data_IF_193761269236
#
_entry.id   IF_193761269236
#
_cell.length_a   1.000
_cell.length_b   1.000
_cell.length_c   1.000
_cell.angle_alpha   90.00
_cell.angle_beta   90.00
_cell.angle_gamma   90.00
#
_symmetry.space_group_name_H-M   'P 1'
#
loop_
_entity.id
_entity.type
_entity.pdbx_description
1 polymer ?
#
# COMPACT_ATOMS: atom_id res chain seq x y z
N UNK A 1 -14.20 -16.53 -30.58
CA UNK A 1 -13.90 -15.75 -30.37
C UNK A 1 -14.40 -15.46 -28.72
N UNK A 2 -12.96 -15.91 -27.92
CA UNK A 2 -13.41 -16.48 -26.43
C UNK A 2 -13.52 -15.10 -25.54
N UNK A 3 -14.60 -14.87 -24.96
CA UNK A 3 -14.71 -14.35 -24.19
C UNK A 3 -13.84 -14.13 -22.75
N UNK A 4 -12.50 -13.19 -22.59
CA UNK A 4 -11.71 -13.25 -22.11
C UNK A 4 -12.43 -12.57 -20.53
N UNK A 5 -13.54 -12.99 -19.68
CA UNK A 5 -13.53 -12.21 -18.93
C UNK A 5 -13.45 -11.09 -17.74
N UNK A 6 -13.45 -10.05 -17.93
CA UNK A 6 -12.63 -9.01 -17.37
C UNK A 6 -12.52 -9.01 -16.54
N UNK A 7 -11.65 -9.38 -15.56
CA UNK A 7 -11.41 -9.29 -14.11
C UNK A 7 -12.15 -7.93 -13.70
N UNK A 8 -13.30 -7.99 -12.80
CA UNK A 8 -13.60 -7.03 -12.10
C UNK A 8 -12.72 -6.32 -11.14
N UNK A 9 -12.60 -4.66 -11.28
CA UNK A 9 -11.56 -3.93 -10.67
C UNK A 9 -12.04 -4.45 -9.07
N UNK A 10 -10.96 -4.49 -8.19
CA UNK A 10 -11.15 -4.37 -6.70
C UNK A 10 -11.39 -2.95 -6.15
N UNK A 11 -10.77 -2.45 -6.79
CA UNK A 11 -10.44 -0.62 -6.44
C UNK A 11 -10.74 0.05 -7.94
N UNK A 12 -11.63 1.05 -8.02
CA UNK A 12 -11.73 1.95 -9.00
C UNK A 12 -11.47 3.61 -8.61
N UNK A 13 -10.81 4.29 -9.12
CA UNK A 13 -10.57 5.74 -8.84
C UNK A 13 -10.96 6.45 -9.97
N UNK A 14 -12.25 7.33 -9.84
CA UNK A 14 -12.27 8.26 -10.96
C UNK A 14 -12.53 9.84 -10.46
N UNK A 15 -12.23 10.22 -11.58
CA UNK A 15 -12.16 11.80 -11.66
C UNK A 15 -11.67 12.17 -10.32
N UNK A 16 -10.49 11.77 -9.56
CA UNK A 16 -10.09 12.48 -8.15
C UNK A 16 -9.43 13.15 -8.24
N UNK A 17 -9.86 14.82 -7.84
CA UNK A 17 -9.16 15.87 -7.88
C UNK A 17 -9.21 16.45 -5.99
N UNK A 18 -7.87 17.38 -6.12
CA UNK A 18 -7.36 17.70 -4.86
C UNK A 18 -6.82 19.43 -5.15
N UNK A 19 -7.06 20.21 -4.22
CA UNK A 19 -6.14 21.38 -4.22
C UNK A 19 -6.02 21.57 -2.59
N UNK A 20 -5.05 22.64 -2.58
CA UNK A 20 -4.96 23.11 -1.01
C UNK A 20 -4.45 24.91 -1.84
N UNK A 21 -5.82 25.56 -1.39
CA UNK A 21 -5.52 26.98 -2.18
C UNK A 21 -5.46 26.92 -3.82
N UNK A 22 -4.82 27.61 -4.38
CA UNK A 22 -4.17 28.01 -5.52
C UNK A 22 -3.82 26.76 -6.42
N UNK A 23 -2.82 25.81 -5.51
CA UNK A 23 -1.96 24.77 -6.06
C UNK A 23 -3.27 23.35 -5.90
N UNK A 24 -3.37 23.10 -7.89
CA UNK A 24 -3.97 21.72 -7.89
C UNK A 24 -3.26 20.72 -7.68
N UNK A 25 -2.91 19.68 -6.83
CA UNK A 25 -2.00 18.78 -6.37
C UNK A 25 -2.61 17.68 -7.06
N UNK A 26 -3.77 17.24 -7.33
CA UNK A 26 -4.20 16.05 -7.65
C UNK A 26 -5.88 16.50 -9.24
N UNK A 27 -5.71 15.98 -10.25
CA UNK A 27 -6.40 16.95 -11.35
C UNK A 27 -6.98 15.90 -12.11
N UNK A 28 -8.63 15.47 -11.85
CA UNK A 28 -9.12 14.23 -11.99
C UNK A 28 -8.74 12.97 -12.50
N UNK A 29 -7.56 12.55 -11.73
CA UNK A 29 -7.56 11.27 -11.97
C UNK A 29 -8.03 9.69 -12.26
N UNK A 30 -7.87 9.35 -12.80
CA UNK A 30 -8.79 8.44 -12.62
C UNK A 30 -7.91 6.87 -12.99
N UNK A 31 -7.99 6.02 -12.65
CA UNK A 31 -7.35 4.44 -12.98
C UNK A 31 -8.33 2.86 -12.01
N UNK A 32 -8.30 1.79 -12.68
CA UNK A 32 -8.09 1.22 -11.82
C UNK A 32 -6.74 0.11 -11.39
N UNK A 33 -7.48 -1.11 -10.11
CA UNK A 33 -6.45 -1.97 -9.81
C UNK A 33 -7.09 -3.13 -9.75
N UNK A 34 -6.85 -4.59 -9.84
CA UNK A 34 -7.27 -5.94 -10.05
C UNK A 34 -6.83 -6.71 -8.98
N UNK A 35 -7.59 -7.50 -8.71
CA UNK A 35 -7.35 -8.80 -7.47
C UNK A 35 -6.12 -8.97 -7.87
N UNK A 36 -5.02 -9.44 -7.42
CA UNK A 36 -3.75 -9.95 -7.30
C UNK A 36 -2.93 -8.91 -8.33
N UNK A 37 -2.99 -8.02 -8.27
CA UNK A 37 -2.01 -6.93 -9.22
C UNK A 37 -1.34 -6.52 -8.01
N UNK A 38 -0.23 -5.88 -8.67
CA UNK A 38 0.51 -4.90 -8.29
C UNK A 38 0.84 -3.72 -9.15
N UNK A 39 0.32 -2.68 -9.18
CA UNK A 39 0.27 -1.29 -9.63
C UNK A 39 1.54 -0.81 -8.82
N UNK A 40 1.75 -0.33 -9.77
CA UNK A 40 3.44 0.73 -9.58
C UNK A 40 2.44 2.01 -9.55
N UNK A 41 2.93 3.04 -9.08
CA UNK A 41 2.71 4.57 -9.01
C UNK A 41 4.01 5.24 -9.11
N UNK A 42 4.20 5.68 -9.98
CA UNK A 42 5.61 6.88 -10.24
C UNK A 42 5.50 8.09 -10.56
N UNK A 43 5.87 8.94 -10.50
CA UNK A 43 6.31 10.31 -11.13
C UNK A 43 7.19 11.28 -10.27
N UNK A 44 7.42 12.72 -10.79
CA UNK A 44 8.02 13.35 -10.00
C UNK A 44 8.03 13.43 -8.43
N UNK A 45 9.17 14.41 -8.19
CA UNK A 45 8.56 14.80 -6.32
C UNK A 45 7.84 15.94 -6.69
N UNK A 46 6.63 16.21 -6.08
CA UNK A 46 5.37 16.87 -6.06
C UNK A 46 4.74 16.84 -6.75
N UNK A 47 4.44 15.31 -7.78
CA UNK A 47 3.50 15.36 -8.84
C UNK A 47 1.80 15.02 -8.38
N UNK A 48 2.10 14.59 -7.23
CA UNK A 48 0.75 14.51 -6.42
C UNK A 48 0.44 13.34 -5.95
N UNK A 49 1.27 12.00 -6.26
CA UNK A 49 1.43 10.92 -5.45
C UNK A 49 0.59 10.34 -4.41
N UNK A 50 1.13 10.83 -3.29
CA UNK A 50 1.06 10.81 -1.80
C UNK A 50 -0.13 11.13 -1.69
N UNK A 51 -0.98 12.72 -2.07
CA UNK A 51 -1.73 13.30 -1.62
C UNK A 51 -3.17 12.51 -2.48
N UNK A 52 -2.69 12.13 -3.72
CA UNK A 52 -3.72 11.05 -4.11
C UNK A 52 -3.85 9.89 -3.45
N UNK A 53 -2.69 8.98 -3.00
CA UNK A 53 -3.51 8.18 -1.59
C UNK A 53 -4.02 8.46 -0.83
N UNK A 54 -3.96 9.52 -0.32
CA UNK A 54 -4.21 10.28 0.79
C UNK A 54 -6.02 10.08 0.85
N UNK A 55 -5.92 10.52 -0.48
CA UNK A 55 -7.65 11.09 -0.53
C UNK A 55 -8.61 9.60 -0.76
N UNK A 56 -7.41 8.98 -1.01
CA UNK A 56 -7.96 7.32 -1.45
C UNK A 56 -8.08 6.72 -0.06
N UNK A 57 -7.25 7.08 0.74
CA UNK A 57 -7.01 6.15 1.91
C UNK A 57 -8.00 7.10 3.24
N UNK A 58 -8.75 7.89 2.75
CA UNK A 58 -9.58 8.96 3.52
C UNK A 58 -8.82 9.70 4.47
N UNK A 59 -7.40 10.07 4.88
CA UNK A 59 -6.61 11.25 5.66
C UNK A 59 -7.09 12.46 4.26
N UNK A 60 -7.25 12.72 3.29
CA UNK A 60 -7.97 13.66 3.01
C UNK A 60 -9.09 13.15 2.07
N UNK A 61 -10.01 14.57 2.10
CA UNK A 61 -11.13 14.41 1.41
C UNK A 61 -10.99 14.81 0.09
N UNK A 62 -11.23 14.40 -0.95
CA UNK A 62 -11.28 14.70 -2.19
C UNK A 62 -12.17 15.93 -2.27
N UNK A 63 -11.66 16.80 -3.34
CA UNK A 63 -12.72 18.02 -3.79
C UNK A 63 -13.71 17.52 -5.13
N UNK A 64 -13.89 16.48 -5.50
CA UNK A 64 -14.34 15.83 -6.90
C UNK A 64 -14.11 14.71 -6.99
N UNK A 65 -14.62 13.37 -7.77
CA UNK A 65 -14.96 12.31 -8.23
C UNK A 65 -14.86 11.02 -6.97
N UNK A 66 -14.64 10.00 -7.23
CA UNK A 66 -15.10 8.75 -6.51
C UNK A 66 -14.23 7.64 -6.27
N UNK A 67 -13.77 7.62 -5.38
CA UNK A 67 -13.43 6.09 -4.85
C UNK A 67 -14.43 4.89 -5.06
N UNK A 68 -14.61 3.83 -5.49
CA UNK A 68 -14.78 2.34 -5.33
C UNK A 68 -14.28 1.60 -4.93
N UNK A 69 -14.89 0.66 -3.96
CA UNK A 69 -13.98 -0.49 -3.22
C UNK A 69 -14.89 -2.27 -3.68
N UNK A 70 -14.19 -3.02 -4.45
CA UNK A 70 -15.44 -4.13 -4.72
C UNK A 70 -17.02 -3.63 -4.93
N UNK A 71 -17.21 -2.39 -5.82
CA UNK A 71 -18.73 -2.02 -6.70
C UNK A 71 -19.40 -1.13 -5.29
N UNK A 72 -18.49 -0.88 -4.14
CA UNK A 72 -18.74 0.41 -2.86
C UNK A 72 -18.27 1.22 -3.07
N UNK A 73 -19.10 2.29 -3.19
CA UNK A 73 -18.53 3.70 -2.86
C UNK A 73 -18.16 4.02 -1.17
N UNK A 74 -16.46 4.48 -1.30
CA UNK A 74 -16.27 4.50 -0.37
C UNK A 74 -15.35 5.60 -0.04
N UNK A 75 -15.57 7.12 -1.08
CA UNK A 75 -15.28 8.32 -1.44
C UNK A 75 -15.42 8.57 0.04
N UNK A 76 -14.62 9.70 0.91
CA UNK A 76 -14.49 10.81 1.68
C UNK A 76 -14.96 9.47 3.10
N UNK A 77 -14.64 8.42 3.11
CA UNK A 77 -14.58 7.54 4.81
C UNK A 77 -13.62 7.58 5.62
N UNK A 78 -13.93 7.47 6.40
CA UNK A 78 -12.75 7.79 7.33
C UNK A 78 -11.59 6.65 7.53
N UNK A 79 -10.13 7.03 7.68
CA UNK A 79 -9.43 5.77 7.50
C UNK A 79 -9.55 4.67 8.16
N UNK A 80 -9.79 4.47 9.46
CA UNK A 80 -10.55 3.67 10.35
C UNK A 80 -11.60 2.80 9.66
N UNK A 81 -12.73 3.01 9.12
CA UNK A 81 -13.83 2.96 8.13
C UNK A 81 -13.14 1.84 7.03
N UNK A 82 -12.36 2.52 6.06
CA UNK A 82 -11.70 2.33 4.59
C UNK A 82 -10.89 0.56 5.75
N UNK A 83 -9.96 0.64 6.48
CA UNK A 83 -9.54 -0.53 6.93
C UNK A 83 -10.24 -1.51 7.12
N UNK A 84 -11.37 -1.12 7.77
CA UNK A 84 -12.60 -2.44 8.05
C UNK A 84 -12.91 -2.92 6.38
N UNK A 85 -13.32 -1.74 5.54
CA UNK A 85 -13.50 -2.29 4.32
C UNK A 85 -12.68 -3.04 3.57
N UNK A 86 -11.50 -3.29 4.27
CA UNK A 86 -10.26 -3.42 3.41
C UNK A 86 -9.43 -3.49 2.64
N UNK A 87 -9.17 -2.18 2.73
CA UNK A 87 -7.95 -0.60 2.48
C UNK A 87 -6.50 -1.36 3.71
N UNK A 88 -5.86 -1.40 3.48
CA UNK A 88 -4.66 -1.83 4.21
C UNK A 88 -3.57 -0.55 3.81
N UNK A 89 -2.66 -0.14 4.53
CA UNK A 89 -1.69 1.41 4.28
C UNK A 89 -0.50 0.48 5.14
N UNK A 90 0.59 0.85 4.68
CA UNK A 90 1.93 1.22 5.36
C UNK A 90 2.42 2.62 5.26
N UNK A 91 3.10 2.83 5.77
CA UNK A 91 3.17 5.21 6.46
C UNK A 91 4.68 5.12 5.54
N UNK A 92 4.74 5.85 5.11
CA UNK A 92 6.62 6.42 4.75
C UNK A 92 7.61 6.13 5.61
N UNK A 93 6.89 6.78 6.89
CA UNK A 93 7.29 6.41 8.25
C UNK A 93 7.49 5.08 8.85
N UNK A 94 8.14 4.47 9.39
CA UNK A 94 7.93 3.63 10.12
C UNK A 94 7.01 3.62 11.33
N UNK A 95 5.79 2.80 11.27
CA UNK A 95 4.97 2.92 12.60
C UNK A 95 5.24 1.51 13.27
N UNK A 96 6.46 1.18 13.74
CA UNK A 96 6.47 -0.29 14.53
C UNK A 96 6.43 0.67 16.15
N UNK A 97 6.16 0.11 16.90
CA UNK A 97 6.35 -0.03 18.09
C UNK A 97 7.50 -0.12 18.80
N UNK A 98 8.68 0.66 18.69
CA UNK A 98 9.58 0.45 19.60
C UNK A 98 10.08 -0.56 20.72
N UNK A 99 9.82 -0.51 21.84
CA UNK A 99 9.16 -0.96 23.16
C UNK A 99 8.42 -2.20 22.73
N UNK A 100 8.02 -2.60 22.18
CA UNK A 100 7.49 -3.95 21.82
C UNK A 100 7.87 -4.75 21.48
N UNK A 101 7.54 -6.48 21.16
CA UNK A 101 8.19 -7.23 20.32
C UNK A 101 7.10 -7.55 19.03
N UNK A 102 7.86 -8.64 18.15
CA UNK A 102 7.48 -8.62 17.42
C UNK A 102 6.10 -8.97 16.83
N UNK A 103 5.58 -10.21 18.06
CA UNK A 103 4.18 -10.15 18.18
C UNK A 103 3.74 -9.64 18.63
N UNK A 104 4.26 -8.65 19.43
CA UNK A 104 3.04 -7.48 19.80
C UNK A 104 2.54 -6.41 18.77
N UNK A 105 3.39 -6.06 17.96
CA UNK A 105 3.49 -4.97 17.14
C UNK A 105 2.61 -5.44 16.44
N UNK A 106 2.17 -6.95 15.96
CA UNK A 106 1.45 -7.32 14.98
C UNK A 106 0.13 -7.78 15.45
N UNK A 107 0.30 -7.88 17.08
CA UNK A 107 -1.26 -8.15 17.66
C UNK A 107 -1.60 -6.23 17.84
N UNK A 108 -0.88 -5.58 17.93
CA UNK A 108 -1.52 -3.86 18.57
C UNK A 108 -2.05 -3.60 16.66
N UNK A 109 -1.59 -4.12 15.26
CA UNK A 109 -2.15 -3.62 14.36
C UNK A 109 -3.67 -4.04 14.08
N UNK A 110 -3.70 -5.32 14.77
CA UNK A 110 -5.14 -5.98 14.33
C UNK A 110 -6.25 -5.86 15.48
N UNK A 111 -5.75 -4.84 16.98
CA UNK A 111 -6.73 -4.25 17.51
C UNK A 111 -7.17 -3.24 17.34
N UNK A 112 -6.43 -2.42 16.82
CA UNK A 112 -6.72 -1.20 16.20
C UNK A 112 -8.48 -1.32 15.26
N UNK A 113 -8.29 -2.04 14.90
CA UNK A 113 -9.32 -3.04 13.98
C UNK A 113 -10.93 -3.18 14.59
N UNK A 114 -10.93 -4.07 15.68
CA UNK A 114 -11.55 -4.86 16.82
C UNK A 114 -11.89 -3.71 17.82
N UNK A 115 -13.17 -3.08 17.51
CA UNK A 115 -14.14 -3.09 18.52
C UNK A 115 -13.57 -1.68 19.19
N UNK A 116 -14.62 -1.16 20.72
CA UNK A 116 -14.50 -0.28 21.14
C UNK A 116 -13.58 -0.70 22.28
N UNK A 117 -12.94 0.10 23.13
CA UNK A 117 -12.32 0.17 24.08
C UNK A 117 -13.16 -1.10 25.41
N UNK A 118 -14.13 -0.86 25.44
CA UNK A 118 -15.01 -1.70 26.08
C UNK A 118 -15.73 -3.34 25.90
N UNK A 119 -15.11 -3.32 24.49
CA UNK A 119 -15.53 -4.72 24.29
C UNK A 119 -13.90 -5.49 24.26
N UNK A 120 -12.68 -4.59 24.27
CA UNK A 120 -11.48 -5.81 24.52
C UNK A 120 -11.60 -5.96 26.05
N UNK A 121 -12.33 -5.99 26.75
CA UNK A 121 -11.90 -6.04 28.29
C UNK A 121 -12.60 -7.12 29.04
N UNK A 122 -13.49 -7.51 27.88
CA UNK A 122 -14.77 -8.67 28.37
C UNK A 122 -14.64 -9.79 27.08
N UNK A 123 -13.67 -9.72 26.21
CA UNK A 123 -13.52 -10.82 25.18
C UNK A 123 -11.75 -11.69 25.65
N UNK A 124 -12.55 -13.23 25.80
CA UNK A 124 -11.22 -14.06 26.01
C UNK A 124 -10.72 -13.55 24.75
N UNK A 125 -8.90 -13.94 24.87
CA UNK A 125 -8.02 -14.36 23.96
C UNK A 125 -8.67 -14.74 22.95
N UNK A 126 -8.39 -14.33 21.89
CA UNK A 126 -9.18 -15.08 20.62
C UNK A 126 -7.71 -15.69 20.16
N UNK A 127 -7.91 -17.27 20.31
CA UNK A 127 -7.05 -18.42 19.77
C UNK A 127 -6.60 -18.36 18.01
N UNK A 128 -7.83 -17.52 17.18
CA UNK A 128 -7.13 -17.67 15.66
C UNK A 128 -6.65 -16.04 15.64
N UNK A 129 -6.68 -15.42 16.50
CA UNK A 129 -5.58 -13.97 16.68
C UNK A 129 -3.89 -14.83 16.67
N UNK A 130 -3.64 -15.37 17.12
CA UNK A 130 -2.40 -16.28 17.79
C UNK A 130 -1.79 -16.81 16.26
N UNK A 131 -2.42 -18.12 15.89
CA UNK A 131 -2.58 -18.48 14.92
C UNK A 131 -2.13 -17.18 13.83
N UNK A 132 -2.96 -16.40 13.74
CA UNK A 132 -2.58 -15.50 12.83
C UNK A 132 -1.38 -14.39 12.40
N UNK A 133 -1.08 -14.74 14.24
CA UNK A 133 0.33 -13.32 14.34
C UNK A 133 1.09 -14.43 13.57
N UNK A 134 1.19 -16.05 14.22
CA UNK A 134 2.30 -17.06 14.11
C UNK A 134 2.64 -17.39 12.04
N UNK A 135 1.20 -16.81 11.95
CA UNK A 135 1.19 -17.13 10.17
C UNK A 135 1.59 -15.87 9.54
N UNK A 136 1.96 -14.59 9.65
CA UNK A 136 2.61 -13.36 9.31
C UNK A 136 3.93 -13.47 10.01
N UNK A 137 4.31 -13.96 11.05
CA UNK A 137 6.02 -14.09 11.31
C UNK A 137 6.52 -15.14 10.48
N UNK A 138 6.01 -16.44 10.15
CA UNK A 138 6.23 -16.98 8.78
C UNK A 138 6.42 -16.67 7.72
N UNK A 139 5.57 -16.01 6.93
CA UNK A 139 5.29 -15.71 5.80
C UNK A 139 6.53 -13.98 5.90
N UNK A 140 6.74 -14.00 6.89
CA UNK A 140 7.06 -12.25 6.65
C UNK A 140 9.10 -12.80 7.23
N UNK A 141 9.10 -14.32 7.24
CA UNK A 141 10.31 -15.07 8.04
C UNK A 141 11.01 -14.42 9.26
N UNK A 142 10.32 -13.77 10.58
CA UNK A 142 10.53 -13.34 11.17
C UNK A 142 11.10 -13.77 12.52
N UNK A 143 10.27 -15.16 12.61
CA UNK A 143 10.28 -16.22 13.71
C UNK A 143 11.60 -15.98 14.48
N UNK A 144 12.69 -15.87 13.51
CA UNK A 144 13.82 -15.56 14.69
C UNK A 144 14.41 -14.66 15.26
N UNK A 145 13.43 -13.49 15.33
CA UNK A 145 12.88 -12.42 16.11
C UNK A 145 11.85 -11.78 17.03
N UNK A 146 11.08 -13.37 17.23
CA UNK A 146 10.08 -12.89 18.22
C UNK A 146 10.06 -12.34 19.34
N UNK A 147 11.41 -12.82 19.96
CA UNK A 147 11.80 -12.09 21.27
C UNK A 147 12.35 -10.62 21.14
N UNK A 148 12.87 -10.28 20.70
CA UNK A 148 13.03 -8.91 20.05
C UNK A 148 12.01 -7.80 20.46
N UNK A 149 12.46 -7.14 20.94
CA UNK A 149 11.88 -5.74 20.97
C UNK A 149 12.36 -4.70 19.44
N UNK A 150 10.89 -4.15 18.99
CA UNK A 150 11.03 -4.12 17.38
C UNK A 150 12.39 -2.67 17.09
N UNK A 151 12.62 -1.79 17.91
CA UNK A 151 13.32 -0.62 18.22
C UNK A 151 14.88 -1.78 17.81
N UNK A 152 15.08 -2.82 18.64
CA UNK A 152 16.29 -3.55 18.26
C UNK A 152 17.38 -3.86 16.92
N UNK A 153 15.76 -4.14 16.15
CA UNK A 153 15.60 -4.76 14.84
C UNK A 153 16.63 -3.50 13.92
N UNK A 154 16.84 -4.27 12.59
CA UNK A 154 17.68 -3.75 11.68
C UNK A 154 16.69 -2.65 10.71
N UNK A 155 16.73 -1.69 10.36
CA UNK A 155 15.52 -0.69 9.65
C UNK A 155 15.18 -1.50 8.68
N UNK A 156 16.18 -2.57 7.73
CA UNK A 156 14.94 -3.60 6.94
C UNK A 156 14.01 -4.34 7.16
N UNK A 157 14.28 -4.87 8.64
CA UNK A 157 13.65 -5.98 9.36
C UNK A 157 12.32 -5.01 10.27
N UNK A 158 12.61 -3.88 10.43
CA UNK A 158 11.46 -2.73 10.83
C UNK A 158 10.56 -2.74 9.77
N UNK A 159 10.96 -2.79 8.24
CA UNK A 159 10.19 -2.24 7.51
C UNK A 159 9.42 -3.40 6.71
N UNK A 160 9.86 -4.40 7.11
CA UNK A 160 9.20 -6.09 6.89
C UNK A 160 8.52 -6.12 7.97
N UNK A 161 8.11 -5.63 9.43
CA UNK A 161 7.41 -5.36 10.27
C UNK A 161 6.29 -4.80 9.80
N UNK A 162 6.58 -3.54 9.27
CA UNK A 162 5.68 -2.73 8.86
C UNK A 162 4.72 -3.13 7.95
N UNK A 163 5.33 -3.46 7.23
CA UNK A 163 4.51 -4.50 6.11
C UNK A 163 3.71 -4.99 6.56
N UNK A 164 4.09 -6.06 7.52
CA UNK A 164 3.73 -7.63 8.05
C UNK A 164 2.11 -6.62 8.67
N UNK A 165 2.39 -5.91 9.72
CA UNK A 165 1.08 -5.10 10.29
C UNK A 165 0.01 -4.55 9.45
N UNK A 166 0.58 -4.47 8.12
CA UNK A 166 -0.47 -3.15 7.16
C UNK A 166 -1.22 -4.88 6.69
N UNK A 167 -0.80 -5.60 6.56
CA UNK A 167 -1.70 -7.46 6.44
C UNK A 167 -2.41 -7.70 7.67
N UNK A 168 -2.43 -7.26 8.52
CA UNK A 168 -2.99 -8.34 9.76
C UNK A 168 -4.11 -8.16 9.71
N UNK A 169 -5.08 -6.99 9.32
CA UNK A 169 -6.46 -6.87 9.47
C UNK A 169 -7.00 -7.60 8.20
N UNK A 170 -6.00 -8.64 7.07
CA UNK A 170 -6.37 -8.92 6.19
C UNK A 170 -6.72 -8.29 5.33
N UNK A 171 -6.29 -7.58 4.29
CA UNK A 171 -6.89 -6.50 3.65
C UNK A 171 -6.86 -7.03 1.80
N UNK A 172 -8.07 -6.62 0.89
CA UNK A 172 -7.75 -6.53 -0.10
C UNK A 172 -6.54 -6.21 -0.72
N UNK A 173 -6.47 -5.15 -0.50
CA UNK A 173 -5.44 -4.28 -1.10
C UNK A 173 -4.73 -3.66 -0.86
N UNK A 174 -3.74 -3.61 -0.40
CA UNK A 174 -2.40 -2.72 0.37
C UNK A 174 -1.72 -1.48 -0.31
N UNK A 175 -2.02 -0.85 0.11
CA UNK A 175 -0.98 0.78 0.14
C UNK A 175 0.58 0.22 1.00
N UNK A 176 1.16 0.40 0.03
CA UNK A 176 2.60 0.82 0.57
C UNK A 176 3.46 2.09 -0.15
N UNK A 177 3.87 3.05 0.46
CA UNK A 177 4.30 4.20 0.70
C UNK A 177 6.23 4.08 0.78
N UNK A 178 6.45 3.79 -0.32
CA UNK A 178 8.35 3.69 -0.45
C UNK A 178 8.83 2.88 0.12
N UNK A 179 8.20 1.42 0.22
CA UNK A 179 8.59 0.28 0.76
C UNK A 179 10.61 0.43 0.92
N UNK A 180 10.41 0.83 -0.80
CA UNK A 180 12.25 0.36 -0.60
C UNK A 180 13.08 1.33 0.06
N UNK A 181 12.37 2.42 0.31
CA UNK A 181 13.28 3.98 0.48
C UNK A 181 13.75 3.56 1.95
N UNK A 182 15.16 3.77 1.94
CA UNK A 182 16.06 3.63 3.26
C UNK A 182 16.84 2.63 3.43
N UNK A 183 16.44 1.67 2.57
CA UNK A 183 16.81 0.18 2.62
C UNK A 183 18.53 -0.16 1.83
N UNK A 184 19.35 -0.59 2.15
CA UNK A 184 20.47 -0.79 1.66
C UNK A 184 19.95 -2.24 0.54
N UNK A 185 20.34 -2.53 -0.72
CA UNK A 185 20.59 -3.60 -1.74
C UNK A 185 19.78 -4.81 -1.08
N UNK A 186 21.00 -5.75 -0.09
CA UNK A 186 20.55 -6.84 0.23
C UNK A 186 18.69 -6.66 0.80
N UNK A 187 18.57 -5.62 1.60
CA UNK A 187 17.08 -5.77 2.15
C UNK A 187 16.33 -5.41 0.90
N UNK A 188 16.68 -4.51 0.36
CA UNK A 188 15.60 -4.58 -0.97
C UNK A 188 15.28 -5.72 -2.05
N UNK A 189 16.07 -6.32 -1.88
CA UNK A 189 16.26 -8.36 -2.20
C UNK A 189 14.95 -8.19 -1.62
N UNK A 190 15.19 -8.63 -0.23
CA UNK A 190 14.05 -9.25 0.70
C UNK A 190 12.84 -8.65 0.83
N UNK A 191 13.03 -7.13 0.59
CA UNK A 191 11.25 -6.55 0.70
C UNK A 191 10.53 -6.68 -0.28
N UNK A 192 11.30 -7.18 -1.98
CA UNK A 192 10.63 -7.26 -3.27
C UNK A 192 10.59 -8.65 -3.47
N UNK A 193 11.78 -9.64 -2.87
CA UNK A 193 11.25 -11.22 -2.86
C UNK A 193 9.34 -11.32 -2.34
N UNK A 194 9.58 -10.58 -0.56
CA UNK A 194 8.42 -11.04 -0.31
C UNK A 194 7.39 -10.30 -0.51
N UNK A 195 6.97 -8.60 -1.07
CA UNK A 195 5.87 -8.54 -1.94
C UNK A 195 5.87 -9.54 -3.42
N UNK A 196 6.47 -9.93 -4.29
CA UNK A 196 6.16 -11.26 -5.61
C UNK A 196 5.95 -12.19 -4.50
N UNK A 197 6.41 -12.79 -3.32
CA UNK A 197 5.74 -14.29 -2.84
C UNK A 197 4.04 -14.07 -2.01
N UNK A 198 4.10 -12.82 -1.34
CA UNK A 198 2.70 -12.62 -1.40
C UNK A 198 1.74 -11.95 -2.33
N UNK A 199 2.16 -11.57 -3.09
CA UNK A 199 1.11 -11.13 -4.32
C UNK A 199 0.90 -12.80 -4.99
N UNK A 200 1.98 -13.36 -5.49
CA UNK A 200 1.75 -14.98 -5.79
C UNK A 200 0.33 -15.37 -5.02
N UNK A 201 0.40 -15.04 -3.80
CA UNK A 201 -0.75 -16.27 -2.97
C UNK A 201 -2.05 -15.10 -3.18
N UNK A 202 -2.11 -13.97 -4.22
CA UNK A 202 -3.25 -13.51 -4.29
C UNK A 202 -3.26 -11.79 -3.83
N UNK A 203 -2.70 -11.46 -2.85
CA UNK A 203 -2.47 -10.13 -2.19
C UNK A 203 -2.41 -9.37 -3.06
N UNK A 204 -3.07 -8.14 -2.97
CA UNK A 204 -3.21 -7.03 -4.19
C UNK A 204 -2.28 -5.55 -3.60
N UNK A 205 -1.61 -5.15 -4.51
CA UNK A 205 -0.97 -3.97 -3.93
C UNK A 205 -0.79 -2.94 -5.05
N UNK A 206 -1.04 -1.44 -4.43
CA UNK A 206 -0.65 -0.01 -5.04
C UNK A 206 0.19 0.62 -3.98
N UNK A 207 1.70 0.38 -5.04
CA UNK A 207 3.17 0.81 -4.40
C UNK A 207 3.41 2.03 -5.28
N UNK A 208 3.68 3.28 -4.01
CA UNK A 208 4.50 4.28 -4.35
C UNK A 208 5.98 3.86 -4.52
N UNK A 209 6.46 4.57 -4.98
CA UNK A 209 8.10 4.31 -5.63
C UNK A 209 9.00 5.19 -6.08
N UNK A 210 10.43 5.64 -5.61
CA UNK A 210 10.96 6.31 -6.70
C UNK A 210 12.18 5.31 -7.00
N UNK A 211 12.25 4.14 -6.54
CA UNK A 211 13.14 3.46 -6.93
C UNK A 211 12.73 2.73 -8.22
N UNK A 212 12.85 3.19 -9.32
CA UNK A 212 12.27 2.53 -10.68
C UNK A 212 12.62 1.53 -10.87
N UNK A 213 13.85 0.99 -10.56
CA UNK A 213 14.30 -0.22 -10.60
C UNK A 213 13.62 -1.14 -10.22
N UNK A 214 13.07 -0.73 -8.56
CA UNK A 214 12.57 -1.77 -8.01
C UNK A 214 10.88 -1.80 -8.52
N UNK A 215 10.80 -1.21 -9.11
CA UNK A 215 8.93 -0.63 -9.33
C UNK A 215 9.12 -1.87 -10.76
N UNK A 216 10.06 -1.30 -11.51
CA UNK A 216 9.86 -2.31 -13.33
C UNK A 216 9.69 -4.05 -12.67
N UNK A 217 10.89 -4.14 -11.72
CA UNK A 217 10.55 -5.67 -11.26
C UNK A 217 9.49 -6.46 -10.46
N UNK A 218 8.75 -5.35 -9.82
CA UNK A 218 7.47 -5.81 -9.15
C UNK A 218 6.25 -5.40 -9.77
N UNK A 219 6.02 -4.28 -10.33
CA UNK A 219 4.86 -4.12 -11.05
C UNK A 219 4.27 -4.68 -12.00
N UNK A 220 2.97 -5.23 -12.15
CA UNK A 220 2.25 -5.84 -13.04
C UNK A 220 1.95 -4.75 -14.09
N UNK A 221 1.65 -3.49 -13.99
CA UNK A 221 1.36 -2.26 -14.42
C UNK A 221 1.97 -1.02 -13.79
N UNK A 222 2.10 -0.02 -14.67
CA UNK A 222 2.76 1.52 -13.24
C UNK A 222 1.69 2.28 -14.34
N UNK A 223 1.71 3.59 -13.46
CA UNK A 223 0.64 4.53 -13.56
C UNK A 223 1.93 5.36 -13.61
N UNK A 224 2.08 6.14 -14.23
CA UNK A 224 2.79 7.41 -14.59
C UNK A 224 2.58 8.63 -14.08
N UNK A 225 2.32 9.27 -12.90
CA UNK A 225 1.70 10.53 -12.75
C UNK A 225 2.52 11.66 -12.85
N UNK A 226 2.21 13.03 -13.53
CA UNK A 226 2.97 13.91 -13.48
C UNK A 226 2.00 15.54 -13.52
N UNK A 227 2.59 16.25 -12.94
CA UNK A 227 1.72 17.69 -12.76
C UNK A 227 0.33 17.41 -12.24
N UNK A 228 0.08 16.67 -11.49
CA UNK A 228 -1.29 16.03 -10.72
C UNK A 228 -1.99 15.31 -11.57
N UNK A 229 -1.69 14.64 -12.34
CA UNK A 229 -2.87 14.04 -13.76
C UNK A 229 -1.76 12.74 -14.14
N UNK A 230 -2.64 11.84 -14.51
CA UNK A 230 -2.11 10.43 -15.32
C UNK A 230 -1.93 10.68 -16.51
N UNK A 231 0.01 10.49 -16.55
CA UNK A 231 0.39 10.26 -17.95
C UNK A 231 0.58 9.17 -18.69
N UNK A 232 0.37 8.23 -18.48
CA UNK A 232 0.03 6.84 -18.89
C UNK A 232 0.00 6.09 -18.13
N UNK A 233 -0.42 4.53 -17.91
CA UNK A 233 -0.48 3.57 -17.61
C UNK A 233 -0.07 2.52 -18.90
N UNK A 234 0.98 2.00 -18.09
CA UNK A 234 0.92 0.13 -19.05
C UNK A 234 2.14 -0.85 -18.05
N UNK A 235 2.85 -1.17 -19.39
CA UNK A 235 3.74 -2.14 -18.65
C UNK A 235 5.01 -1.31 -18.06
N UNK A 236 6.01 -2.01 -17.47
CA UNK A 236 7.70 -1.77 -17.46
C UNK A 236 8.29 -1.39 -18.88
N UNK A 237 7.98 -2.19 -19.93
CA UNK A 237 8.63 -2.12 -21.21
C UNK A 237 7.93 -0.94 -21.59
N UNK A 238 6.87 -0.27 -21.98
CA UNK A 238 5.62 0.66 -22.39
C UNK A 238 6.32 2.18 -21.52
N UNK A 239 6.27 1.86 -19.87
CA UNK A 239 6.98 3.21 -19.52
C UNK A 239 8.29 3.53 -19.48
N UNK A 240 8.95 2.70 -19.90
CA UNK A 240 10.37 3.35 -20.09
C UNK A 240 10.41 3.59 -21.42
N UNK A 241 9.92 3.62 -22.62
CA UNK A 241 10.15 3.80 -23.38
C UNK A 241 9.58 4.97 -23.88
N UNK A 242 8.34 5.29 -22.99
CA UNK A 242 7.92 6.38 -23.67
C UNK A 242 8.47 7.97 -23.55
N UNK A 243 8.54 8.96 -24.52
CA UNK A 243 9.06 10.02 -24.11
C UNK A 243 8.67 10.97 -23.12
N UNK A 244 7.09 11.03 -23.18
CA UNK A 244 6.75 11.50 -21.89
C UNK A 244 7.52 11.51 -20.68
N UNK A 245 7.52 10.43 -20.09
CA UNK A 245 7.68 9.67 -18.79
C UNK A 245 9.27 9.96 -18.93
N UNK A 246 9.88 10.31 -20.47
CA UNK A 246 11.30 10.58 -20.01
C UNK A 246 11.76 12.25 -20.38
N UNK A 247 10.51 13.15 -20.77
CA UNK A 247 10.30 14.60 -20.13
C UNK A 247 10.74 14.54 -18.92
N UNK A 248 9.64 14.25 -18.26
CA UNK A 248 8.80 14.50 -16.72
C UNK A 248 9.90 13.93 -16.14
N UNK A 249 10.77 13.45 -15.83
CA UNK A 249 11.77 12.79 -15.61
C UNK A 249 13.16 13.66 -15.39
N UNK A 250 13.52 14.38 -17.11
CA UNK A 250 14.34 14.73 -17.10
C UNK A 250 14.43 16.87 -16.96
N UNK A 251 13.17 17.07 -16.56
CA UNK A 251 12.98 18.36 -16.37
C UNK A 251 13.01 19.03 -15.38
N UNK A 252 14.02 18.13 -14.34
CA UNK A 252 14.18 18.64 -12.88
C UNK A 252 15.39 18.81 -12.14
#
# INVERSE_FOLDING_TARGET
MSDKGQKKPVLEVRNISKSFGAIEAVRGVSFDVYPGEILGVIGPNGCGKTTLFNCILGQLKPDTGTVTLKGQDVTGRSPVKLAKDGLGRTFQLLQVFDSMTVPDNLLTAIQAHIGTVLSRLFKRPDLGLRDRVNHVIEQFRLGHLTREEAGSLSYGQQKLLDIAMGLMSGPQIVFLDEPAGGVNLSMLADVKARLLELNGQGTTFAVIEHNMEFIFEVAHRILVMAEGQVLMVGSADEVRKDPRVIEAYLGQ
#
